data_IF_836974834503
#
_entry.id   IF_836974834503
#
_cell.length_a   1.000
_cell.length_b   1.000
_cell.length_c   1.000
_cell.angle_alpha   90.00
_cell.angle_beta   90.00
_cell.angle_gamma   90.00
#
_symmetry.space_group_name_H-M   'P 1'
#
loop_
_entity.id
_entity.type
_entity.pdbx_description
1 polymer ?
#
# COMPACT_ATOMS: atom_id res chain seq x y z
N UNK A 1 0.80 -27.27 -0.05
CA UNK A 1 0.35 -26.01 -1.29
C UNK A 1 2.21 -25.28 -0.83
N UNK A 2 2.66 -24.96 -1.40
CA UNK A 2 3.89 -23.84 -1.31
C UNK A 2 2.69 -22.80 -0.06
N UNK A 3 3.72 -22.36 1.14
CA UNK A 3 3.07 -21.30 1.94
C UNK A 3 2.92 -19.97 1.13
N UNK A 4 3.97 -20.09 0.61
CA UNK A 4 4.69 -18.35 -0.75
C UNK A 4 3.27 -18.25 -1.67
N UNK A 5 2.29 -18.83 -1.59
CA UNK A 5 0.98 -18.90 -2.60
C UNK A 5 0.33 -17.65 -1.75
N UNK A 6 0.10 -17.90 -0.39
CA UNK A 6 -0.81 -16.68 0.29
C UNK A 6 0.18 -15.25 0.15
N UNK A 7 1.34 -15.46 0.17
CA UNK A 7 2.48 -13.87 0.15
C UNK A 7 1.86 -13.49 -1.15
N UNK A 8 1.65 -14.63 -2.83
CA UNK A 8 1.23 -13.83 -3.72
C UNK A 8 0.18 -13.36 -4.38
N UNK A 9 -0.76 -14.33 -3.44
CA UNK A 9 -2.45 -13.80 -3.47
C UNK A 9 -2.32 -12.51 -2.78
N UNK A 10 -2.02 -11.98 -1.34
CA UNK A 10 -1.81 -10.06 -0.93
C UNK A 10 -1.02 -9.67 -1.54
N UNK A 11 0.08 -9.64 -2.48
CA UNK A 11 0.69 -9.01 -3.47
C UNK A 11 -0.32 -8.41 -4.86
N UNK A 12 -1.06 -9.54 -5.01
CA UNK A 12 -1.91 -9.17 -6.21
C UNK A 12 -3.00 -8.50 -5.72
N UNK A 13 -3.58 -8.40 -4.46
CA UNK A 13 -4.46 -7.71 -3.52
C UNK A 13 -4.00 -6.07 -3.46
N UNK A 14 -2.68 -6.07 -3.30
CA UNK A 14 -1.67 -4.92 -3.00
C UNK A 14 -1.66 -4.07 -4.38
N UNK A 15 -1.66 -4.83 -5.24
CA UNK A 15 -1.44 -4.36 -6.70
C UNK A 15 -2.96 -3.61 -6.97
N UNK A 16 -4.58 -4.56 -6.75
CA UNK A 16 -5.62 -4.22 -7.16
C UNK A 16 -5.69 -2.86 -6.21
N UNK A 17 -5.77 -2.81 -5.53
CA UNK A 17 -5.66 -1.28 -5.03
C UNK A 17 -5.08 -0.17 -4.88
N UNK A 18 -3.79 -0.44 -5.64
CA UNK A 18 -2.78 0.50 -6.80
C UNK A 18 -3.87 1.10 -7.76
N UNK A 19 -3.85 -0.23 -8.56
CA UNK A 19 -4.56 0.13 -9.53
C UNK A 19 -6.45 0.71 -9.35
N UNK A 20 -6.53 0.44 -8.53
CA UNK A 20 -8.39 1.26 -8.22
C UNK A 20 -7.34 2.75 -7.61
N UNK A 21 -6.60 3.02 -7.13
CA UNK A 21 -6.09 4.75 -6.72
C UNK A 21 -5.70 5.20 -8.20
N UNK A 22 -5.21 4.49 -8.90
CA UNK A 22 -4.54 4.62 -10.71
C UNK A 22 -5.78 5.11 -11.52
N UNK A 23 -6.72 4.15 -11.43
CA UNK A 23 -8.20 4.53 -12.11
C UNK A 23 -8.70 5.36 -11.77
N UNK A 24 -8.90 6.03 -10.29
CA UNK A 24 -9.67 7.07 -9.47
C UNK A 24 -8.95 8.43 -10.32
N UNK A 25 -7.66 8.38 -10.38
CA UNK A 25 -7.20 9.40 -10.49
C UNK A 25 -7.37 9.77 -11.89
N UNK A 26 -7.00 8.63 -12.65
CA UNK A 26 -7.13 8.93 -14.27
C UNK A 26 -8.22 9.32 -14.58
N UNK A 27 -9.69 8.86 -13.66
CA UNK A 27 -11.13 9.64 -14.11
C UNK A 27 -11.49 10.52 -13.72
N UNK A 28 -10.75 11.11 -12.03
CA UNK A 28 -10.87 12.41 -11.89
C UNK A 28 -9.95 12.98 -12.54
N UNK A 29 -8.95 13.21 -13.39
CA UNK A 29 -8.36 13.75 -14.33
C UNK A 29 -9.29 14.21 -16.00
N UNK A 30 -10.51 13.12 -16.16
CA UNK A 30 -11.62 13.34 -16.95
C UNK A 30 -12.75 14.08 -16.82
N UNK A 31 -13.07 13.58 -15.31
CA UNK A 31 -14.05 14.83 -14.76
C UNK A 31 -13.67 15.99 -14.45
N UNK A 32 -12.33 16.65 -14.01
CA UNK A 32 -12.18 17.51 -14.22
C UNK A 32 -11.45 18.66 -15.32
N UNK A 33 -11.41 17.76 -16.45
CA UNK A 33 -10.82 18.44 -17.87
C UNK A 33 -9.65 18.93 -17.38
N UNK A 34 -8.74 18.31 -16.81
CA UNK A 34 -7.06 18.71 -16.40
C UNK A 34 -6.18 17.90 -17.30
N UNK A 35 -5.96 18.94 -18.43
CA UNK A 35 -4.79 18.90 -19.59
C UNK A 35 -3.85 17.93 -18.88
N UNK A 36 -2.95 17.28 -19.33
CA UNK A 36 -1.75 16.61 -19.38
C UNK A 36 -0.44 17.76 -19.93
N UNK A 37 0.79 17.86 -18.91
CA UNK A 37 0.78 17.40 -17.96
C UNK A 37 0.62 17.59 -17.01
N UNK A 38 -0.19 18.63 -16.44
CA UNK A 38 -0.62 19.22 -15.69
C UNK A 38 -1.20 18.20 -14.25
N UNK A 39 -0.85 18.22 -13.51
CA UNK A 39 -1.49 17.93 -11.78
C UNK A 39 -2.24 18.51 -10.87
N UNK A 40 -2.01 20.39 -11.21
CA UNK A 40 -2.71 21.28 -10.77
C UNK A 40 -4.40 20.94 -10.86
N UNK A 41 -5.45 21.23 -9.63
CA UNK A 41 -6.76 21.57 -10.02
C UNK A 41 -7.45 21.61 -9.16
N UNK A 42 -8.76 21.93 -9.24
CA UNK A 42 -9.22 22.07 -7.83
C UNK A 42 -8.99 20.90 -6.71
N UNK A 43 -9.44 21.76 -5.41
CA UNK A 43 -8.76 20.82 -4.10
C UNK A 43 -9.48 19.20 -4.25
N UNK A 44 -10.25 18.94 -4.91
CA UNK A 44 -11.27 17.83 -4.91
C UNK A 44 -10.25 16.75 -5.95
N UNK A 45 -9.65 17.22 -7.03
CA UNK A 45 -8.94 16.60 -8.32
C UNK A 45 -7.51 16.24 -7.72
N UNK A 46 -7.58 17.03 -7.25
CA UNK A 46 -5.74 16.74 -6.27
C UNK A 46 -5.79 15.89 -4.90
N UNK A 47 -7.19 15.80 -4.45
CA UNK A 47 -6.89 14.49 -3.40
C UNK A 47 -6.99 13.47 -4.36
N UNK A 48 -7.98 12.57 -4.90
CA UNK A 48 -7.63 12.03 -5.88
C UNK A 48 -6.20 11.84 -6.31
N UNK A 49 -5.27 12.51 -6.79
CA UNK A 49 -4.00 12.51 -7.47
C UNK A 49 -2.57 11.91 -6.19
N UNK A 50 -3.09 12.76 -4.62
CA UNK A 50 -2.68 12.75 -3.69
C UNK A 50 -3.16 11.28 -3.59
N UNK A 51 -4.01 10.78 -2.88
CA UNK A 51 -4.16 9.37 -2.84
C UNK A 51 -3.76 8.45 -3.89
N UNK A 52 -3.97 8.34 -5.06
CA UNK A 52 -2.77 7.48 -6.31
C UNK A 52 -1.28 7.62 -5.87
N UNK A 53 -0.43 8.99 -5.59
CA UNK A 53 0.76 9.10 -5.47
C UNK A 53 1.11 8.35 -3.88
N UNK A 54 0.09 8.73 -3.06
CA UNK A 54 0.89 7.93 -1.73
C UNK A 54 0.57 6.97 -1.54
N UNK A 55 -0.19 5.87 -2.44
CA UNK A 55 -0.16 5.04 -2.27
C UNK A 55 0.80 4.01 -3.40
N UNK A 56 1.20 4.41 -4.62
CA UNK A 56 2.52 4.57 -5.07
C UNK A 56 3.57 4.28 -3.49
N UNK A 57 3.73 5.61 -3.08
CA UNK A 57 4.84 5.76 -2.40
C UNK A 57 4.64 4.77 -1.11
N UNK A 58 4.10 4.43 -0.21
CA UNK A 58 3.33 3.16 0.15
C UNK A 58 3.75 1.50 -0.43
N UNK A 59 3.48 1.42 -1.44
CA UNK A 59 2.99 0.07 -2.50
C UNK A 59 4.71 -0.13 -2.14
N UNK A 60 5.97 0.61 -3.06
CA UNK A 60 7.06 0.26 -3.23
C UNK A 60 7.91 0.15 -1.86
N UNK A 61 7.55 0.15 -0.59
CA UNK A 61 7.89 -0.51 0.86
C UNK A 61 7.42 -1.93 1.38
N UNK A 62 5.87 -1.80 0.97
CA UNK A 62 5.37 -2.59 0.85
C UNK A 62 5.45 -3.96 0.85
N UNK A 63 5.69 -3.82 -0.82
CA UNK A 63 5.61 -4.66 -1.55
C UNK A 63 7.23 -5.85 -1.63
N UNK A 64 8.49 -4.90 -1.30
CA UNK A 64 9.70 -5.48 -1.18
C UNK A 64 9.73 -5.80 0.58
N UNK A 65 9.42 -5.16 1.28
CA UNK A 65 8.87 -5.50 2.72
C UNK A 65 8.16 -7.15 2.94
N UNK A 66 7.12 -6.69 2.44
CA UNK A 66 6.14 -8.48 2.30
C UNK A 66 6.96 -9.67 2.11
N UNK A 67 8.17 -9.97 1.00
CA UNK A 67 8.61 -10.50 0.29
C UNK A 67 9.82 -11.28 1.38
N UNK A 68 10.78 -9.94 1.63
CA UNK A 68 11.71 -9.71 2.64
C UNK A 68 11.25 -10.39 4.03
N UNK A 69 10.04 -10.18 4.53
CA UNK A 69 9.68 -10.87 5.93
C UNK A 69 9.25 -11.87 5.74
N UNK A 70 8.56 -12.41 4.44
CA UNK A 70 8.41 -13.46 4.13
C UNK A 70 9.35 -14.47 4.15
N UNK A 71 10.35 -14.13 3.39
CA UNK A 71 11.77 -15.08 3.33
C UNK A 71 12.71 -15.28 5.00
N UNK A 72 12.42 -14.43 5.72
CA UNK A 72 13.50 -13.85 6.35
C UNK A 72 12.70 -14.71 7.74
N UNK A 73 11.24 -14.33 7.60
CA UNK A 73 10.65 -14.68 9.50
C UNK A 73 9.50 -15.50 8.93
N UNK A 74 7.86 -15.61 8.29
CA UNK A 74 7.29 -16.56 7.55
C UNK A 74 6.87 -15.77 6.77
N UNK A 75 6.44 -16.75 5.56
CA UNK A 75 5.65 -16.35 4.69
C UNK A 75 3.94 -16.48 5.32
N UNK A 76 3.45 -17.10 6.28
CA UNK A 76 1.92 -17.04 7.34
C UNK A 76 2.11 -15.47 7.85
N UNK A 77 2.97 -15.45 8.58
CA UNK A 77 2.76 -13.79 9.41
C UNK A 77 2.68 -12.78 7.94
N UNK A 78 3.15 -12.82 7.07
CA UNK A 78 3.61 -11.48 5.85
C UNK A 78 2.63 -11.76 5.19
N UNK A 79 1.46 -13.09 4.95
CA UNK A 79 0.41 -12.90 4.63
C UNK A 79 -0.99 -12.61 5.24
N UNK A 80 -0.85 -13.11 6.96
CA UNK A 80 -1.73 -12.25 7.60
C UNK A 80 -1.76 -11.31 8.06
N UNK A 81 -0.86 -10.26 8.03
CA UNK A 81 -0.37 -9.31 8.57
C UNK A 81 -0.65 -8.57 7.50
N UNK A 82 0.22 -8.67 5.92
CA UNK A 82 -0.28 -7.91 4.69
C UNK A 82 -1.40 -7.75 4.22
N UNK A 83 -2.10 -8.42 4.49
CA UNK A 83 -4.00 -8.70 4.09
C UNK A 83 -4.19 -7.58 4.60
N UNK A 84 -3.90 -6.30 5.78
CA UNK A 84 -4.88 -5.70 6.46
C UNK A 84 -4.41 -4.16 5.12
N UNK A 85 -3.13 -4.37 4.61
CA UNK A 85 -3.07 -2.72 3.99
C UNK A 85 -3.07 -3.11 2.58
N UNK A 86 -3.66 -3.63 1.45
CA UNK A 86 -4.61 -3.14 0.68
C UNK A 86 -5.99 -2.33 0.94
N UNK A 87 -6.74 -3.27 1.70
CA UNK A 87 -8.32 -2.96 2.91
C UNK A 87 -7.66 -1.22 3.01
N UNK A 88 -7.07 -1.30 4.03
CA UNK A 88 -6.70 0.45 4.41
C UNK A 88 -6.85 0.93 3.26
N UNK A 89 -5.56 0.86 2.47
CA UNK A 89 -5.33 1.80 1.11
C UNK A 89 -6.68 1.90 0.07
N UNK A 90 -7.44 1.35 -0.06
CA UNK A 90 -9.15 1.56 -0.76
C UNK A 90 -9.78 2.30 0.41
N UNK A 91 -10.09 1.83 1.80
CA UNK A 91 -10.34 3.16 2.81
C UNK A 91 -10.01 4.19 2.29
N UNK A 92 -8.62 4.70 2.74
CA UNK A 92 -7.77 5.52 2.55
C UNK A 92 -8.20 6.13 1.19
N UNK A 93 -8.06 5.64 0.29
CA UNK A 93 -8.44 6.56 -1.10
C UNK A 93 -9.68 7.19 -1.12
N UNK A 94 -10.97 6.20 -0.59
CA UNK A 94 -12.32 6.62 -0.22
C UNK A 94 -12.38 7.75 0.48
N UNK A 95 -11.88 7.39 1.99
CA UNK A 95 -12.03 8.79 2.74
C UNK A 95 -11.26 10.12 2.47
N UNK A 96 -10.66 10.09 1.22
CA UNK A 96 -9.51 10.94 0.95
C UNK A 96 -10.46 11.92 -0.02
N UNK A 97 -10.80 10.97 -1.03
CA UNK A 97 -12.06 11.71 -2.17
C UNK A 97 -12.75 12.46 -1.64
N UNK A 98 -13.30 12.09 -0.20
CA UNK A 98 -14.77 12.49 -0.22
C UNK A 98 -14.27 13.82 0.85
N UNK A 99 -13.36 13.72 1.56
CA UNK A 99 -12.83 14.72 2.84
C UNK A 99 -11.35 14.66 3.00
N UNK A 100 -10.58 16.10 3.57
CA UNK A 100 -8.79 15.71 3.66
C UNK A 100 -8.75 15.08 4.94
N UNK A 101 -9.72 14.96 5.81
CA UNK A 101 -9.53 14.23 7.05
C UNK A 101 -9.42 13.15 7.36
N UNK A 102 -10.96 12.70 6.82
CA UNK A 102 -11.37 11.04 6.52
C UNK A 102 -10.26 10.13 6.22
N UNK A 103 -9.23 10.56 5.36
CA UNK A 103 -8.20 9.92 5.28
C UNK A 103 -7.42 9.29 6.13
N UNK A 104 -7.42 9.82 7.21
CA UNK A 104 -5.98 10.36 8.75
C UNK A 104 -6.29 8.67 9.18
N UNK A 105 -7.55 8.23 9.83
CA UNK A 105 -7.61 6.79 10.21
C UNK A 105 -6.75 5.62 9.07
N UNK A 106 -7.67 5.64 8.17
CA UNK A 106 -7.37 4.65 6.99
C UNK A 106 -5.83 4.47 7.21
N UNK A 107 -4.91 5.92 7.25
CA UNK A 107 -3.72 6.16 6.80
C UNK A 107 -3.31 5.43 7.91
N UNK A 108 -3.51 5.95 9.24
CA UNK A 108 -2.36 5.22 10.35
C UNK A 108 -2.56 3.71 10.36
N UNK A 109 -3.98 2.87 10.29
CA UNK A 109 -4.46 1.70 10.16
C UNK A 109 -2.98 1.01 9.12
N UNK A 110 -3.33 1.79 8.10
CA UNK A 110 -1.94 1.16 6.52
C UNK A 110 -0.69 1.00 6.87
N UNK A 111 -0.39 2.15 8.06
CA UNK A 111 1.80 1.88 8.10
C UNK A 111 2.19 0.70 9.06
N UNK A 112 1.33 0.29 10.25
CA UNK A 112 2.11 -0.74 10.87
C UNK A 112 2.50 -1.96 9.83
N UNK A 113 1.84 -2.62 8.99
CA UNK A 113 1.94 -3.47 8.32
C UNK A 113 3.60 -3.45 7.71
N UNK A 114 4.11 -2.31 7.41
CA UNK A 114 5.00 -1.93 6.69
C UNK A 114 6.17 -1.72 7.42
N UNK A 115 6.05 -1.07 8.61
CA UNK A 115 6.89 -1.01 9.68
C UNK A 115 7.52 -2.44 10.41
N UNK A 116 6.66 -3.47 10.38
CA UNK A 116 6.83 -4.49 10.72
C UNK A 116 7.28 -5.46 9.80
N UNK A 117 7.58 -5.41 8.43
CA UNK A 117 8.04 -5.70 7.09
C UNK A 117 9.49 -5.65 7.52
N UNK A 118 9.64 -4.31 7.08
CA UNK A 118 11.14 -3.74 6.74
C UNK A 118 11.76 -3.89 8.22
N UNK A 119 11.42 -3.62 9.44
CA UNK A 119 12.03 -3.71 10.77
C UNK A 119 12.13 -5.44 11.03
N UNK A 120 11.46 -5.86 10.85
CA UNK A 120 10.91 -7.55 11.02
C UNK A 120 12.02 -8.60 10.10
N UNK A 121 11.59 -7.60 8.97
CA UNK A 121 13.16 -8.71 7.70
C UNK A 121 14.74 -8.25 8.32
N UNK A 122 14.91 -7.09 8.44
CA UNK A 122 16.38 -6.54 9.29
C UNK A 122 16.62 -7.05 10.27
N UNK A 123 15.88 -6.96 11.91
CA UNK A 123 16.04 -7.96 12.62
C UNK A 123 16.32 -9.70 12.30
N UNK A 124 15.51 -10.05 11.89
CA UNK A 124 15.37 -11.71 11.48
C UNK A 124 16.18 -11.74 11.05
N UNK A 125 17.31 -11.54 10.03
CA UNK A 125 18.28 -11.29 9.10
C UNK A 125 19.66 -11.29 9.61
N UNK A 126 19.45 -10.31 10.89
CA UNK A 126 20.66 -10.46 11.60
C UNK A 126 20.50 -11.59 12.98
N UNK A 127 19.09 -11.73 13.46
CA UNK A 127 19.30 -13.14 14.03
C UNK A 127 19.68 -14.26 13.26
N UNK A 128 19.25 -14.57 11.73
CA UNK A 128 19.43 -15.46 11.55
C UNK A 128 21.21 -15.79 11.27
N UNK A 129 21.74 -14.77 10.52
CA UNK A 129 23.43 -14.60 10.84
C UNK A 129 24.24 -14.74 11.78
N UNK A 130 23.65 -14.43 13.23
CA UNK A 130 24.12 -14.59 14.67
C UNK A 130 24.10 -16.03 14.75
N UNK A 131 22.71 -16.75 14.06
CA UNK A 131 22.43 -17.92 14.47
C UNK A 131 23.43 -19.08 14.23
N UNK A 132 23.94 -18.58 12.56
CA UNK A 132 24.31 -19.13 11.46
C UNK A 132 25.81 -19.63 12.31
#
# INVERSE_FOLDING_TARGET
MDPYIYVAIVSALALLAYYFTLLMAGLARRRFKIEPPSHSGPPEYERHVRAHHNTLEHLVLFLPGLWLFAYVVSPYWAAGIGSIWPLMRVGYALGYHKEPKKRLLWLYVSMPPIYIFVLGSLIGGIVQLVRG
#
